data_IF_799141065749
#
_entry.id   IF_799141065749
#
_cell.length_a   1.000
_cell.length_b   1.000
_cell.length_c   1.000
_cell.angle_alpha   90.00
_cell.angle_beta   90.00
_cell.angle_gamma   90.00
#
_symmetry.space_group_name_H-M   'P 1'
#
loop_
_entity.id
_entity.type
_entity.pdbx_description
1 polymer ?
#
# COMPACT_ATOMS: atom_id res chain seq x y z
N UNK A 1 18.51 17.28 24.75
CA UNK A 1 19.19 16.73 24.47
C UNK A 1 19.56 15.58 25.29
N UNK A 2 19.29 14.19 25.23
CA UNK A 2 18.89 13.00 25.95
C UNK A 2 20.16 12.24 25.25
N UNK A 3 20.47 11.59 25.70
CA UNK A 3 21.95 10.61 25.49
C UNK A 3 21.38 8.93 25.88
N UNK A 4 21.35 8.12 24.64
CA UNK A 4 20.93 6.61 25.27
C UNK A 4 22.40 5.85 24.61
N UNK A 5 22.47 5.05 25.54
CA UNK A 5 23.19 4.04 25.83
C UNK A 5 22.87 2.55 24.56
N UNK A 6 23.55 1.77 23.70
CA UNK A 6 23.04 0.84 22.79
C UNK A 6 23.82 -0.46 22.77
N UNK A 7 23.94 -1.15 22.58
CA UNK A 7 24.35 -2.71 22.67
C UNK A 7 24.41 -3.55 21.56
N UNK A 8 25.45 -3.14 21.03
CA UNK A 8 25.65 -4.00 19.34
C UNK A 8 26.81 -4.67 19.47
N UNK A 9 26.78 -6.37 19.19
CA UNK A 9 27.88 -6.91 19.06
C UNK A 9 28.88 -7.27 20.62
N UNK A 10 27.90 -7.33 21.52
CA UNK A 10 27.93 -7.05 22.91
C UNK A 10 28.70 -6.14 23.57
N UNK A 11 28.74 -4.37 22.64
CA UNK A 11 29.35 -3.62 23.07
C UNK A 11 29.14 -2.28 23.26
N UNK A 12 29.14 -2.00 24.18
CA UNK A 12 28.41 -0.28 24.64
C UNK A 12 28.74 1.17 23.69
N UNK A 13 28.03 1.22 22.85
CA UNK A 13 27.68 2.50 22.13
C UNK A 13 27.14 3.79 22.87
N UNK A 14 27.54 5.10 23.41
CA UNK A 14 26.95 6.24 23.29
C UNK A 14 26.56 7.47 22.28
N UNK A 15 24.82 7.57 22.17
CA UNK A 15 24.73 8.43 21.07
C UNK A 15 24.07 9.16 21.81
N UNK A 16 23.97 11.02 21.09
CA UNK A 16 23.67 11.96 21.01
C UNK A 16 22.24 11.91 20.56
N UNK A 17 20.81 11.99 21.35
CA UNK A 17 19.76 11.96 20.48
C UNK A 17 18.67 13.12 20.66
N UNK A 18 18.00 12.54 19.69
CA UNK A 18 16.87 14.02 20.09
C UNK A 18 15.78 13.47 20.93
N UNK A 19 14.94 13.97 21.71
CA UNK A 19 13.82 13.79 22.60
C UNK A 19 12.90 12.47 21.51
N UNK A 20 12.63 11.19 21.78
CA UNK A 20 11.62 10.65 21.62
C UNK A 20 12.13 9.67 20.21
N UNK A 21 13.39 9.67 19.94
CA UNK A 21 13.96 8.87 18.93
C UNK A 21 14.76 7.58 19.49
N UNK A 22 14.44 7.57 20.97
CA UNK A 22 15.43 6.52 21.46
C UNK A 22 14.93 4.78 21.45
N UNK A 23 13.64 4.95 20.91
CA UNK A 23 12.88 3.38 21.02
C UNK A 23 13.40 3.49 19.18
N UNK A 24 13.81 4.17 18.42
CA UNK A 24 14.37 4.09 16.91
C UNK A 24 15.76 3.71 16.71
N UNK A 25 16.78 4.27 17.23
CA UNK A 25 17.54 4.30 17.34
C UNK A 25 18.30 2.98 17.99
N UNK A 26 17.51 2.31 19.09
CA UNK A 26 17.25 0.94 19.88
C UNK A 26 17.09 -0.13 18.45
N UNK A 27 16.07 0.14 17.98
CA UNK A 27 15.63 -0.92 16.72
C UNK A 27 16.90 -1.05 15.57
N UNK A 28 17.26 0.43 15.23
CA UNK A 28 18.34 0.07 14.41
C UNK A 28 19.50 -0.78 15.16
N UNK A 29 19.70 -0.37 16.23
CA UNK A 29 21.03 -1.26 16.62
C UNK A 29 20.59 -2.79 16.97
N UNK A 30 19.73 -3.29 17.45
CA UNK A 30 18.60 -4.68 17.22
C UNK A 30 19.20 -4.93 15.68
N UNK A 31 18.88 -4.40 14.24
CA UNK A 31 18.92 -4.56 13.48
C UNK A 31 20.52 -5.06 13.02
N UNK A 32 21.70 -3.88 13.32
CA UNK A 32 22.97 -4.12 13.37
C UNK A 32 23.64 -5.18 13.96
N UNK A 33 22.66 -6.02 14.87
CA UNK A 33 23.49 -6.77 16.06
C UNK A 33 22.83 -8.27 15.41
N UNK A 34 21.57 -8.40 14.49
CA UNK A 34 20.99 -9.28 13.64
C UNK A 34 21.73 -9.85 12.83
N UNK A 35 22.55 -8.73 11.86
CA UNK A 35 23.16 -8.98 10.93
C UNK A 35 25.07 -9.51 10.90
N UNK A 36 25.15 -8.70 12.20
CA UNK A 36 26.98 -9.62 13.00
C UNK A 36 27.16 -10.46 13.32
N UNK A 37 25.61 -11.12 14.15
CA UNK A 37 25.02 -12.82 14.33
C UNK A 37 25.20 -13.86 13.09
N UNK A 38 24.28 -12.97 11.54
CA UNK A 38 24.55 -13.65 11.01
C UNK A 38 26.12 -13.70 9.77
N UNK A 39 26.48 -12.71 10.18
CA UNK A 39 28.02 -12.65 9.22
C UNK A 39 29.12 -13.50 10.31
N UNK A 40 28.63 -14.26 11.63
CA UNK A 40 29.17 -14.75 12.48
C UNK A 40 30.82 -13.60 13.06
N UNK A 41 30.66 -12.58 12.83
CA UNK A 41 31.51 -11.28 13.17
C UNK A 41 31.32 -10.92 15.03
N UNK A 42 30.46 -11.42 15.30
CA UNK A 42 30.68 -11.13 16.82
C UNK A 42 31.74 -11.80 17.58
N UNK A 43 32.59 -10.48 18.11
CA UNK A 43 33.59 -11.16 19.02
C UNK A 43 34.73 -10.59 18.19
N UNK A 44 34.88 -9.88 16.92
CA UNK A 44 36.23 -9.58 16.21
C UNK A 44 36.45 -8.13 16.61
N UNK A 45 37.43 -7.65 16.26
CA UNK A 45 37.41 -6.10 16.62
C UNK A 45 36.40 -5.42 16.28
N UNK A 46 36.09 -4.39 16.88
CA UNK A 46 35.10 -3.23 17.39
C UNK A 46 34.82 -2.59 15.23
N UNK A 47 36.33 -2.17 14.91
CA UNK A 47 36.24 -1.58 13.39
C UNK A 47 35.72 -2.78 12.58
N UNK A 48 36.04 -3.82 12.39
CA UNK A 48 36.04 -4.95 12.03
C UNK A 48 34.52 -5.51 11.73
N UNK A 49 34.16 -5.67 12.77
CA UNK A 49 32.53 -5.69 12.93
C UNK A 49 31.51 -4.65 12.84
N UNK A 50 32.09 -3.83 13.09
CA UNK A 50 31.00 -2.59 12.18
C UNK A 50 31.17 -2.96 10.62
N UNK A 51 32.72 -2.93 10.07
CA UNK A 51 32.77 -3.18 8.43
C UNK A 51 31.95 -4.04 8.20
N UNK A 52 31.86 -5.03 8.57
CA UNK A 52 31.24 -6.32 8.23
C UNK A 52 29.42 -6.28 8.43
N UNK A 53 28.55 -5.92 9.82
CA UNK A 53 27.86 -5.31 9.37
C UNK A 53 27.10 -3.83 8.22
N UNK A 54 28.00 -3.16 8.48
CA UNK A 54 27.57 -1.78 7.17
C UNK A 54 27.78 -2.38 5.64
N UNK A 55 28.87 -3.49 5.67
CA UNK A 55 28.69 -4.49 4.24
C UNK A 55 27.53 -4.95 3.55
N UNK A 56 26.47 -5.65 4.81
CA UNK A 56 25.69 -6.61 4.72
C UNK A 56 24.52 -5.30 4.70
N UNK A 57 23.90 -4.11 5.55
CA UNK A 57 23.40 -3.38 5.56
C UNK A 57 23.43 -2.93 3.51
N UNK A 58 24.71 -2.45 3.40
CA UNK A 58 24.83 -1.69 2.04
C UNK A 58 24.28 -2.84 0.82
N UNK A 59 24.76 -3.84 1.32
CA UNK A 59 24.28 -5.12 -0.37
C UNK A 59 22.77 -5.02 0.01
N UNK A 60 22.36 -5.44 1.21
CA UNK A 60 20.44 -5.12 1.31
C UNK A 60 20.01 -3.82 0.83
N UNK A 61 20.36 -2.85 1.29
CA UNK A 61 20.27 -1.40 0.45
C UNK A 61 20.17 -1.08 -1.15
N UNK A 62 21.22 -2.06 -1.78
CA UNK A 62 21.68 -1.95 -2.74
C UNK A 62 20.73 -2.90 -3.93
N UNK A 63 20.47 -3.86 -2.75
CA UNK A 63 19.12 -4.83 -3.82
C UNK A 63 17.88 -4.51 -4.01
N UNK A 64 17.25 -3.55 -2.50
CA UNK A 64 16.40 -2.81 -2.79
C UNK A 64 16.24 -1.39 -3.47
N UNK A 65 17.62 -0.76 -3.52
CA UNK A 65 17.37 0.21 -4.85
C UNK A 65 17.01 -0.21 -6.11
N UNK A 66 17.96 -1.19 -6.91
CA UNK A 66 17.66 -2.37 -7.90
C UNK A 66 16.75 -2.60 -8.08
N UNK A 67 15.62 -3.64 -7.52
CA UNK A 67 14.21 -3.90 -7.67
C UNK A 67 13.31 -2.61 -7.81
N UNK A 68 13.67 -1.61 -6.77
CA UNK A 68 12.98 -0.43 -6.90
C UNK A 68 13.42 0.46 -8.45
N UNK A 69 14.15 0.34 -9.34
CA UNK A 69 14.72 0.79 -10.29
C UNK A 69 13.88 -0.32 -11.30
N UNK A 70 14.17 -1.62 -11.26
CA UNK A 70 13.20 -2.28 -12.30
C UNK A 70 11.88 -2.01 -12.12
N UNK A 71 11.69 -1.31 -13.22
CA UNK A 71 9.88 -1.20 -13.80
C UNK A 71 9.23 -2.68 -13.54
N UNK A 72 8.63 -2.28 -12.72
CA UNK A 72 7.41 -3.61 -11.98
C UNK A 72 7.48 -3.80 -13.40
N UNK A 73 7.49 -5.33 -14.50
CA UNK A 73 7.37 -5.41 -15.42
C UNK A 73 5.58 -5.09 -15.76
N UNK A 74 5.71 -4.09 -16.17
CA UNK A 74 4.33 -4.16 -16.71
C UNK A 74 3.35 -5.16 -17.16
N UNK A 75 2.41 -5.50 -16.29
CA UNK A 75 1.55 -7.04 -16.07
C UNK A 75 1.48 -6.95 -18.06
N UNK A 76 2.00 -8.31 -18.62
CA UNK A 76 2.29 -8.63 -19.67
C UNK A 76 0.48 -8.55 -19.99
N UNK A 77 -0.03 -7.29 -20.69
CA UNK A 77 -1.08 -7.31 -21.48
C UNK A 77 -2.10 -7.99 -20.51
N UNK A 78 -2.88 -8.29 -19.87
CA UNK A 78 -3.57 -9.19 -19.41
C UNK A 78 -5.05 -8.84 -20.76
N UNK A 79 -4.79 -9.80 -21.63
CA UNK A 79 -5.99 -9.49 -22.17
C UNK A 79 -7.49 -9.42 -21.76
N UNK A 80 -8.02 -7.88 -22.10
CA UNK A 80 -9.35 -7.38 -21.18
C UNK A 80 -9.88 -8.58 -20.98
N UNK A 81 -9.94 -8.20 -19.52
CA UNK A 81 -11.44 -9.02 -18.94
C UNK A 81 -12.91 -9.11 -20.24
N UNK A 82 -12.98 -10.09 -20.69
CA UNK A 82 -14.33 -10.44 -21.38
C UNK A 82 -15.27 -9.39 -21.07
N UNK A 83 -15.72 -8.76 -21.69
CA UNK A 83 -16.84 -7.71 -20.99
C UNK A 83 -17.73 -8.23 -20.61
N UNK A 84 -18.41 -8.03 -18.93
CA UNK A 84 -19.23 -8.34 -18.35
C UNK A 84 -20.18 -8.88 -19.00
N UNK A 85 -21.32 -9.28 -18.91
CA UNK A 85 -22.25 -9.90 -19.38
C UNK A 85 -23.26 -8.45 -18.69
N UNK A 86 -23.89 -7.58 -19.81
CA UNK A 86 -24.33 -6.57 -19.66
C UNK A 86 -25.77 -6.93 -19.30
N UNK A 87 -26.32 -6.71 -18.16
CA UNK A 87 -27.99 -7.49 -17.76
C UNK A 87 -28.87 -7.17 -18.65
N UNK A 88 -29.10 -8.07 -19.80
CA UNK A 88 -30.21 -8.12 -20.56
C UNK A 88 -31.20 -7.55 -20.08
N UNK A 89 -31.77 -6.66 -20.17
CA UNK A 89 -32.87 -6.00 -19.73
C UNK A 89 -34.24 -7.05 -20.59
N UNK A 90 -35.12 -7.62 -19.83
CA UNK A 90 -36.00 -9.18 -20.77
C UNK A 90 -36.72 -7.65 -21.68
N UNK A 91 -36.81 -7.89 -22.88
CA UNK A 91 -38.60 -7.29 -23.57
C UNK A 91 -39.58 -7.16 -23.04
N UNK A 92 -39.98 -8.17 -22.30
CA UNK A 92 -41.48 -7.62 -21.26
C UNK A 92 -41.53 -6.94 -20.98
N UNK A 93 -40.31 -6.53 -20.09
CA UNK A 93 -39.85 -5.01 -19.13
C UNK A 93 -40.07 -3.85 -19.90
N UNK A 94 -39.73 -3.50 -21.06
CA UNK A 94 -39.26 -2.86 -21.88
C UNK A 94 -40.95 -2.19 -22.12
N UNK A 95 -41.78 -3.42 -23.16
CA UNK A 95 -43.30 -3.03 -22.72
C UNK A 95 -43.72 -2.96 -21.82
N UNK A 96 -43.87 -3.53 -20.90
CA UNK A 96 -44.79 -3.13 -19.34
C UNK A 96 -43.84 -1.56 -19.17
N UNK A 97 -43.06 -1.06 -18.94
CA UNK A 97 -42.41 -0.06 -18.69
C UNK A 97 -43.44 1.28 -19.68
N UNK A 98 -43.20 0.72 -21.07
CA UNK A 98 -43.90 1.55 -21.98
C UNK A 98 -45.34 1.85 -22.01
N UNK A 99 -46.29 0.06 -21.25
CA UNK A 99 -47.57 0.89 -21.23
C UNK A 99 -47.93 1.30 -19.59
N UNK A 100 -46.79 1.47 -18.51
CA UNK A 100 -47.13 2.63 -17.64
C UNK A 100 -47.02 3.66 -17.98
N UNK A 101 -45.83 4.03 -18.97
CA UNK A 101 -45.96 5.54 -19.15
C UNK A 101 -46.98 5.94 -20.11
N UNK A 102 -47.78 5.07 -21.15
CA UNK A 102 -48.72 5.24 -21.75
C UNK A 102 -49.98 5.93 -20.58
N UNK A 103 -50.31 4.85 -19.46
CA UNK A 103 -51.22 5.01 -18.51
C UNK A 103 -51.08 6.97 -18.33
N UNK A 104 -49.82 6.71 -17.66
CA UNK A 104 -49.22 8.27 -17.32
C UNK A 104 -49.81 9.14 -17.75
N UNK A 105 -49.53 9.27 -18.87
CA UNK A 105 -49.73 9.96 -19.87
C UNK A 105 -51.63 10.19 -20.16
N UNK A 106 -51.83 9.68 -20.31
CA UNK A 106 -53.74 9.18 -20.34
C UNK A 106 -54.42 10.15 -18.96
N UNK A 107 -53.66 9.51 -17.89
CA UNK A 107 -54.03 10.53 -16.39
C UNK A 107 -53.78 12.02 -16.75
N UNK A 108 -52.45 12.19 -16.90
CA UNK A 108 -52.11 13.74 -17.27
C UNK A 108 -53.23 14.48 -17.95
N UNK A 109 -53.50 13.79 -19.59
CA UNK A 109 -54.65 14.11 -20.16
C UNK A 109 -56.44 14.68 -19.52
N UNK A 110 -56.42 13.72 -18.22
CA UNK A 110 -57.46 14.05 -17.72
C UNK A 110 -57.53 14.67 -16.81
N UNK A 111 -56.47 14.79 -15.89
CA UNK A 111 -56.28 16.17 -15.00
C UNK A 111 -56.42 17.37 -15.97
N UNK A 112 -55.52 17.26 -16.93
CA UNK A 112 -55.23 19.05 -17.86
C UNK A 112 -57.17 19.05 -18.60
N UNK A 113 -57.24 18.10 -18.56
CA UNK A 113 -59.25 17.83 -18.95
C UNK A 113 -60.24 18.46 -18.06
N UNK A 114 -60.18 17.80 -16.81
CA UNK A 114 -60.48 18.39 -15.52
C UNK A 114 -60.30 19.46 -14.94
N UNK A 115 -59.56 20.47 -15.39
CA UNK A 115 -58.88 21.23 -14.77
C UNK A 115 -59.86 22.63 -15.48
N UNK A 116 -60.82 23.05 -15.90
CA UNK A 116 -61.54 24.18 -16.37
C UNK A 116 -60.90 25.10 -15.89
N UNK A 117 -60.41 26.35 -17.15
CA UNK A 117 -59.97 27.62 -16.07
C UNK A 117 -60.79 28.06 -15.17
N UNK A 118 -59.92 28.47 -14.49
CA UNK A 118 -60.12 29.49 -13.10
C UNK A 118 -59.78 30.51 -13.21
#
# INVERSE_FOLDING_TARGET
MANISLMIGGREFMLACADGEEAHLTRLAEMIDEKLAQAGAVGQTEPRMLLFASLMLADELHELRQRAQQPAAAPAPTPPPAPAPVPEIPEVLVEELARIADHVEKLADLLEQSAPNA
#
